data_IF_236845358449
#
_entry.id   IF_236845358449
#
_cell.length_a   1.000
_cell.length_b   1.000
_cell.length_c   1.000
_cell.angle_alpha   90.00
_cell.angle_beta   90.00
_cell.angle_gamma   90.00
#
_symmetry.space_group_name_H-M   'P 1'
#
loop_
_entity.id
_entity.type
_entity.pdbx_description
1 polymer ?
#
# COMPACT_ATOMS: atom_id res chain seq x y z
N UNK A 1 46.53 8.55 4.65
CA UNK A 1 45.79 8.07 3.52
C UNK A 1 45.61 6.51 2.98
N UNK A 2 46.65 5.45 3.48
CA UNK A 2 46.37 4.66 3.43
C UNK A 2 45.28 4.10 4.48
N UNK A 3 45.32 4.22 5.42
CA UNK A 3 43.69 3.69 6.59
C UNK A 3 42.70 4.27 5.89
N UNK A 4 42.30 4.98 4.84
CA UNK A 4 40.58 4.96 3.89
C UNK A 4 40.25 4.40 3.42
N UNK A 5 41.25 3.64 2.72
CA UNK A 5 41.35 2.52 1.91
C UNK A 5 41.34 1.03 2.31
N UNK A 6 41.96 0.97 3.75
CA UNK A 6 41.48 -0.28 4.54
C UNK A 6 39.84 -0.27 4.96
N UNK A 7 39.29 1.03 5.72
CA UNK A 7 38.28 0.76 6.10
C UNK A 7 37.38 0.40 4.81
N UNK A 8 37.56 1.45 4.07
CA UNK A 8 36.77 1.34 2.42
C UNK A 8 36.03 0.09 2.19
N UNK A 9 37.50 -1.04 2.04
CA UNK A 9 37.34 -1.46 1.46
C UNK A 9 36.59 -2.99 2.70
N UNK A 10 36.98 -2.93 3.76
CA UNK A 10 36.32 -3.38 4.84
C UNK A 10 34.63 -3.42 4.94
N UNK A 11 34.15 -2.27 5.02
CA UNK A 11 32.98 -1.55 5.03
C UNK A 11 32.29 -2.30 3.56
N UNK A 12 32.83 -2.10 2.37
CA UNK A 12 32.61 -3.04 1.53
C UNK A 12 31.73 -4.44 1.18
N UNK A 13 32.85 -4.65 1.51
CA UNK A 13 33.16 -6.20 1.95
C UNK A 13 31.37 -6.53 3.06
N UNK A 14 32.21 -5.95 4.27
CA UNK A 14 30.64 -5.88 5.38
C UNK A 14 28.91 -5.99 4.78
N UNK A 15 29.18 -4.95 3.46
CA UNK A 15 27.96 -4.47 3.02
C UNK A 15 27.61 -5.16 1.45
N UNK A 16 28.51 -5.60 0.82
CA UNK A 16 28.35 -6.11 -0.61
C UNK A 16 27.35 -6.91 -0.87
N UNK A 17 26.48 -6.92 0.00
CA UNK A 17 24.80 -7.57 -0.47
C UNK A 17 23.82 -6.48 -0.64
N UNK A 18 23.84 -5.17 0.29
CA UNK A 18 23.66 -3.89 -0.04
C UNK A 18 24.15 -3.04 -1.37
N UNK A 19 25.24 -3.27 -1.42
CA UNK A 19 25.66 -2.47 -2.75
C UNK A 19 25.46 -3.29 -4.18
N UNK A 20 25.08 -4.65 -3.86
CA UNK A 20 24.90 -5.74 -4.88
C UNK A 20 23.21 -5.29 -5.54
N UNK A 21 22.68 -5.03 -4.26
CA UNK A 21 21.05 -4.53 -4.74
C UNK A 21 20.85 -3.76 -5.02
N UNK A 22 21.82 -2.10 -4.34
CA UNK A 22 21.80 -1.35 -5.09
C UNK A 22 22.42 -0.88 -6.98
N UNK A 23 23.43 -1.75 -6.79
CA UNK A 23 23.88 -2.04 -8.62
C UNK A 23 22.85 -2.60 -9.38
N UNK A 24 22.48 -3.44 -8.80
CA UNK A 24 20.93 -4.40 -9.61
C UNK A 24 19.85 -3.26 -9.37
N UNK A 25 19.62 -2.44 -8.62
CA UNK A 25 18.11 -1.31 -8.75
C UNK A 25 18.70 -0.59 -10.13
N UNK A 26 19.70 0.37 -9.76
CA UNK A 26 20.19 0.90 -10.70
C UNK A 26 20.44 0.06 -12.09
N UNK A 27 21.01 -0.86 -12.55
CA UNK A 27 21.13 -1.62 -13.56
C UNK A 27 19.98 -2.03 -14.54
N UNK A 28 18.86 -2.12 -13.81
CA UNK A 28 17.41 -2.49 -13.91
C UNK A 28 16.46 -0.87 -13.72
N UNK A 29 17.19 0.10 -13.64
CA UNK A 29 16.23 0.93 -13.77
C UNK A 29 16.98 1.94 -14.99
N UNK A 30 17.64 1.23 -15.68
CA UNK A 30 18.24 1.73 -17.38
C UNK A 30 17.41 1.36 -18.35
N UNK A 31 16.11 0.10 -17.41
CA UNK A 31 15.69 -0.55 -18.64
C UNK A 31 14.12 0.33 -18.34
N UNK A 32 13.73 1.02 -19.07
CA UNK A 32 11.76 1.38 -18.62
C UNK A 32 10.88 0.52 -18.10
N UNK A 33 10.86 -0.75 -19.33
CA UNK A 33 9.98 -1.33 -18.80
C UNK A 33 10.40 -2.60 -17.66
N UNK A 34 11.74 -2.52 -16.89
CA UNK A 34 11.27 -3.38 -15.76
C UNK A 34 11.26 -2.41 -14.67
N UNK A 35 11.50 -1.39 -14.67
CA UNK A 35 11.10 -0.08 -14.06
C UNK A 35 9.42 -0.14 -13.69
N UNK A 36 8.78 -0.20 -14.96
CA UNK A 36 7.18 -0.58 -14.85
C UNK A 36 6.60 -1.58 -14.16
N UNK A 37 7.59 -2.68 -14.80
CA UNK A 37 7.35 -4.51 -14.08
C UNK A 37 7.47 -3.95 -12.84
N UNK A 38 8.15 -3.44 -12.44
CA UNK A 38 8.66 -3.27 -10.46
C UNK A 38 8.09 -2.61 -9.61
N UNK A 39 7.64 -1.73 -10.46
CA UNK A 39 6.21 -0.22 -10.14
C UNK A 39 5.11 -0.90 -9.71
N UNK A 40 4.71 -2.40 -10.68
CA UNK A 40 3.62 -3.13 -9.76
C UNK A 40 3.65 -3.98 -8.92
N UNK A 41 4.64 -3.96 -8.01
CA UNK A 41 4.72 -4.88 -6.75
C UNK A 41 4.56 -3.34 -5.28
N UNK A 42 4.50 -3.55 -4.51
CA UNK A 42 3.68 -3.15 -3.48
C UNK A 42 5.20 -1.96 -3.01
N UNK A 43 6.04 -3.57 -2.27
CA UNK A 43 7.63 -3.07 -2.26
C UNK A 43 8.50 -2.42 -2.52
N UNK A 44 8.60 -2.29 -3.84
CA UNK A 44 9.13 -2.01 -4.76
C UNK A 44 8.62 0.02 -4.69
N UNK A 45 7.33 -0.39 -4.68
CA UNK A 45 6.46 1.59 -4.63
C UNK A 45 6.77 1.54 -3.31
N UNK A 46 6.83 1.37 -1.99
CA UNK A 46 6.81 1.77 -1.35
C UNK A 46 8.57 1.74 -0.53
N UNK A 47 9.50 1.01 -1.08
CA UNK A 47 10.57 1.66 -1.06
C UNK A 47 11.36 3.15 -1.55
N UNK A 48 10.79 2.87 -3.11
CA UNK A 48 11.06 4.27 -4.01
C UNK A 48 9.86 5.19 -3.89
N UNK A 49 9.31 4.98 -2.47
CA UNK A 49 7.97 5.69 -2.24
C UNK A 49 6.93 6.93 -3.47
N UNK A 50 6.44 5.80 -4.24
CA UNK A 50 5.90 5.96 -5.09
C UNK A 50 4.67 5.63 -4.57
N UNK A 51 4.25 5.22 -3.65
CA UNK A 51 2.84 4.93 -2.74
C UNK A 51 2.66 6.33 -1.88
N UNK A 52 1.75 6.86 -1.37
CA UNK A 52 1.87 8.30 0.28
C UNK A 52 1.76 7.31 1.10
N UNK A 53 1.48 6.61 1.32
CA UNK A 53 1.64 5.56 2.48
C UNK A 53 2.15 4.36 2.21
N UNK A 54 2.83 3.69 3.10
CA UNK A 54 4.06 2.28 3.28
C UNK A 54 3.88 1.73 4.77
N UNK A 55 4.24 0.37 4.76
CA UNK A 55 4.19 -0.22 6.39
C UNK A 55 3.04 -0.49 6.23
N UNK A 56 1.70 -0.60 5.20
CA UNK A 56 0.12 -0.96 5.69
C UNK A 56 -0.06 -2.09 5.78
N UNK A 57 -0.16 -2.60 7.22
CA UNK A 57 -0.61 -3.74 8.23
C UNK A 57 -2.28 -3.46 7.38
N UNK A 58 -2.87 -5.04 7.45
CA UNK A 58 -4.46 -5.17 7.71
C UNK A 58 -4.54 -6.51 8.72
N UNK A 59 -6.01 -5.85 9.39
CA UNK A 59 -6.82 -6.75 10.13
C UNK A 59 -7.85 -6.36 9.64
N UNK A 60 -8.49 -8.30 9.60
CA UNK A 60 -10.43 -8.37 8.95
C UNK A 60 -10.89 -9.35 9.90
N UNK A 61 -12.39 -8.90 9.75
CA UNK A 61 -13.46 -9.56 10.80
C UNK A 61 -14.27 -9.54 10.11
N UNK A 62 -15.09 -10.70 10.06
CA UNK A 62 -16.50 -10.94 9.44
C UNK A 62 -17.54 -10.14 10.24
N UNK A 63 -18.49 -9.15 9.12
CA UNK A 63 -19.33 -8.53 10.22
C UNK A 63 -21.21 -8.88 9.38
N UNK A 64 -21.82 -8.66 9.76
CA UNK A 64 -23.36 -9.06 9.45
C UNK A 64 -23.39 -8.17 7.94
N UNK A 65 -23.10 -7.44 7.92
CA UNK A 65 -23.22 -6.45 6.26
C UNK A 65 -22.08 -6.87 5.29
N UNK A 66 -21.00 -7.49 5.59
CA UNK A 66 -19.90 -7.76 4.94
C UNK A 66 -18.64 -8.08 5.76
N UNK A 67 -17.39 -7.08 6.00
CA UNK A 67 -16.14 -7.38 6.37
C UNK A 67 -15.89 -5.83 6.62
N UNK A 68 -15.26 -5.94 8.11
CA UNK A 68 -14.92 -4.96 8.90
C UNK A 68 -13.40 -5.11 8.46
N UNK A 69 -12.87 -3.58 7.97
CA UNK A 69 -11.34 -3.58 7.81
C UNK A 69 -10.49 -2.60 8.95
N UNK A 70 -9.41 -2.71 9.17
CA UNK A 70 -8.75 -2.19 9.80
C UNK A 70 -7.06 -2.26 10.12
N UNK A 71 -6.26 -1.47 10.30
CA UNK A 71 -4.73 -1.75 10.59
C UNK A 71 -3.83 -0.46 11.08
N UNK A 72 -2.93 -0.46 10.46
CA UNK A 72 -1.94 0.55 10.92
C UNK A 72 -0.94 1.02 9.32
N UNK A 73 -0.48 2.28 9.32
CA UNK A 73 0.25 2.81 7.78
C UNK A 73 0.93 3.81 8.35
N UNK A 74 2.02 3.86 7.68
CA UNK A 74 2.88 5.11 7.48
C UNK A 74 2.60 6.13 6.35
N UNK A 75 1.80 7.23 6.53
CA UNK A 75 1.73 8.22 5.86
C UNK A 75 3.17 9.03 5.61
N UNK A 76 3.52 9.30 4.35
CA UNK A 76 4.78 9.84 3.39
C UNK A 76 4.89 11.06 3.03
N UNK A 77 3.32 11.25 2.39
CA UNK A 77 3.41 12.15 1.17
C UNK A 77 1.86 11.97 0.84
N UNK A 78 1.78 13.27 0.16
CA UNK A 78 0.59 13.22 -1.01
C UNK A 78 -0.99 14.12 0.18
N UNK A 79 -1.69 14.56 -0.57
CA UNK A 79 -2.98 15.32 -0.35
C UNK A 79 -4.08 13.72 -0.45
N UNK A 80 -4.80 13.08 0.49
CA UNK A 80 -6.01 12.32 0.26
C UNK A 80 -6.71 13.15 -0.27
N UNK A 81 -7.03 12.02 -1.82
CA UNK A 81 -8.20 12.31 -2.56
C UNK A 81 -9.44 11.62 -2.64
N UNK A 82 -9.64 10.35 -1.77
CA UNK A 82 -10.87 9.39 -1.86
C UNK A 82 -10.35 8.27 -1.63
N UNK A 83 -11.08 7.15 -1.47
CA UNK A 83 -11.20 6.07 -1.60
C UNK A 83 -11.85 5.17 -2.32
N UNK A 84 -11.97 3.81 -2.62
CA UNK A 84 -12.83 2.81 -3.56
C UNK A 84 -12.33 1.89 -3.31
N UNK A 85 -13.90 0.75 -2.78
CA UNK A 85 -13.38 -0.74 -2.71
C UNK A 85 -13.89 -1.24 -3.86
N UNK A 86 -13.55 -2.73 -3.90
CA UNK A 86 -13.60 -3.72 -5.42
C UNK A 86 -14.08 -5.24 -4.45
N UNK A 87 -14.87 -5.79 -4.62
CA UNK A 87 -15.01 -6.98 -4.63
C UNK A 87 -13.85 -8.03 -5.83
N UNK A 88 -13.06 -8.81 -5.46
CA UNK A 88 -12.71 -9.30 -6.53
C UNK A 88 -13.46 -10.68 -6.54
N UNK A 89 -14.20 -11.11 -8.10
CA UNK A 89 -14.82 -12.33 -8.50
C UNK A 89 -13.88 -13.41 -8.54
N UNK A 90 -14.59 -14.75 -9.04
CA UNK A 90 -13.74 -15.84 -9.25
C UNK A 90 -13.22 -15.94 -10.87
N UNK A 91 -13.85 -14.50 -11.67
CA UNK A 91 -13.72 -14.55 -13.15
C UNK A 91 -12.27 -13.56 -12.98
N UNK A 92 -12.07 -13.31 -12.08
CA UNK A 92 -11.18 -11.80 -12.05
C UNK A 92 -11.32 -10.84 -12.05
N UNK A 93 -12.72 -10.64 -12.33
CA UNK A 93 -13.59 -9.01 -12.36
C UNK A 93 -13.40 -8.90 -11.20
N UNK A 94 -13.30 -7.23 -10.79
CA UNK A 94 -13.44 -6.12 -9.83
C UNK A 94 -14.85 -5.72 -10.18
N UNK A 95 -16.08 -5.89 -8.89
CA UNK A 95 -17.07 -5.50 -8.53
C UNK A 95 -17.20 -4.06 -7.87
N UNK A 96 -17.33 -3.15 -7.93
CA UNK A 96 -17.71 -2.13 -6.63
C UNK A 96 -18.36 -2.40 -5.67
N UNK A 97 -17.68 -2.25 -4.42
CA UNK A 97 -18.42 -2.61 -3.15
C UNK A 97 -18.59 -1.06 -2.17
N UNK A 98 -19.58 -0.96 -1.25
CA UNK A 98 -19.74 0.26 -0.94
C UNK A 98 -18.58 0.16 0.41
N UNK A 99 -17.97 1.46 0.44
CA UNK A 99 -16.58 1.39 1.43
C UNK A 99 -17.41 2.46 2.98
N UNK A 100 -17.52 1.89 3.93
CA UNK A 100 -18.28 3.12 5.00
C UNK A 100 -16.96 3.18 5.41
N UNK A 101 -17.12 4.46 5.65
CA UNK A 101 -15.72 5.26 6.89
C UNK A 101 -16.23 5.63 7.69
N UNK A 102 -17.58 5.99 8.25
CA UNK A 102 -18.55 6.69 9.08
C UNK A 102 -17.48 6.10 10.41
N UNK A 103 -16.99 4.84 10.70
CA UNK A 103 -16.49 4.50 11.99
C UNK A 103 -15.61 4.81 12.31
N UNK A 104 -14.89 4.80 11.36
CA UNK A 104 -13.53 6.03 11.71
C UNK A 104 -13.60 7.03 11.61
N UNK A 105 -14.70 8.10 10.75
CA UNK A 105 -15.20 9.88 10.74
C UNK A 105 -15.52 9.93 11.84
N UNK A 106 -15.88 9.37 12.86
CA UNK A 106 -16.80 9.63 13.77
C UNK A 106 -15.81 9.90 14.87
N UNK A 107 -14.73 9.43 14.88
CA UNK A 107 -13.70 9.19 15.94
C UNK A 107 -12.22 10.42 15.76
N UNK A 108 -12.02 10.25 14.32
CA UNK A 108 -10.79 11.51 14.19
C UNK A 108 -11.50 12.51 13.47
N UNK A 109 -12.59 12.46 12.18
CA UNK A 109 -13.23 13.65 12.36
C UNK A 109 -13.35 14.03 10.66
N UNK A 110 -12.68 12.92 9.52
CA UNK A 110 -12.46 12.46 8.53
C UNK A 110 -11.57 13.45 7.33
N UNK A 111 -11.28 13.09 6.44
CA UNK A 111 -9.87 13.96 5.88
C UNK A 111 -8.68 13.06 5.36
N UNK A 112 -7.65 14.48 5.50
CA UNK A 112 -6.31 13.68 5.16
C UNK A 112 -5.52 13.88 6.38
N UNK A 113 -4.74 12.79 7.08
CA UNK A 113 -3.73 13.10 8.09
C UNK A 113 -2.21 13.61 7.20
N UNK A 114 -1.76 14.24 8.01
CA UNK A 114 -0.53 14.96 7.80
C UNK A 114 0.28 13.70 7.64
N UNK A 115 1.51 13.83 7.00
CA UNK A 115 2.39 12.81 6.86
C UNK A 115 3.03 12.66 8.40
N UNK A 116 3.23 11.27 8.73
CA UNK A 116 3.82 11.09 9.79
C UNK A 116 5.75 10.12 9.62
N UNK A 117 6.04 10.17 10.80
CA UNK A 117 7.77 8.91 10.92
C UNK A 117 7.47 7.83 11.54
N UNK A 118 5.69 7.88 12.06
CA UNK A 118 5.31 6.56 13.17
C UNK A 118 4.26 5.95 12.25
N UNK A 119 4.09 4.62 13.13
CA UNK A 119 2.48 4.04 12.71
C UNK A 119 1.60 4.40 13.34
N UNK A 120 0.54 5.22 12.35
CA UNK A 120 -1.23 5.16 12.57
C UNK A 120 -2.05 4.05 12.67
N UNK A 121 -2.91 4.00 12.86
CA UNK A 121 -3.50 2.93 12.93
C UNK A 121 -5.09 3.76 11.44
N UNK A 122 -5.39 3.14 11.00
CA UNK A 122 -6.39 3.33 10.27
C UNK A 122 -8.04 2.39 10.25
N UNK A 123 -9.15 2.84 9.91
CA UNK A 123 -10.20 2.67 10.15
C UNK A 123 -10.79 2.34 11.63
N UNK A 124 -11.60 1.57 11.65
CA UNK A 124 -12.40 0.46 11.15
C UNK A 124 -13.09 0.70 10.12
N UNK A 125 -13.15 0.20 8.67
CA UNK A 125 -13.86 0.52 7.39
C UNK A 125 -14.90 -0.40 7.56
N UNK A 126 -15.63 -0.64 7.04
CA UNK A 126 -16.73 -1.58 6.66
C UNK A 126 -16.85 -1.91 5.15
N UNK A 127 -16.92 -2.69 4.45
CA UNK A 127 -17.00 -3.24 3.04
C UNK A 127 -18.01 -4.31 3.15
N UNK A 128 -19.10 -3.37 2.24
CA UNK A 128 -20.83 -4.64 2.14
C UNK A 128 -20.16 -5.59 1.01
N UNK A 129 -20.98 -6.50 1.56
CA UNK A 129 -20.83 -7.67 0.66
C UNK A 129 -21.34 -7.46 -0.24
N UNK A 130 -20.55 -8.30 -1.85
CA UNK A 130 -21.20 -7.82 -3.24
C UNK A 130 -22.79 -8.25 -3.64
N UNK A 131 -23.85 -7.88 -3.84
CA UNK A 131 -25.14 -8.07 -4.19
C UNK A 131 -24.99 -9.47 -4.99
N UNK A 132 -23.93 -9.47 -5.53
CA UNK A 132 -24.25 -10.61 -6.53
C UNK A 132 -22.70 -11.69 -6.30
N UNK A 133 -22.65 -12.94 -6.61
CA UNK A 133 -21.90 -13.93 -6.35
C UNK A 133 -20.91 -13.49 -5.15
N UNK A 134 -20.23 -14.68 -5.03
CA UNK A 134 -18.99 -15.18 -3.89
C UNK A 134 -17.84 -14.53 -4.59
N UNK A 135 -17.32 -13.33 -3.74
CA UNK A 135 -16.27 -12.87 -3.56
C UNK A 135 -15.15 -13.60 -3.14
N UNK A 136 -13.71 -13.31 -3.68
CA UNK A 136 -12.63 -14.21 -3.31
C UNK A 136 -11.67 -13.61 -2.86
N UNK A 137 -11.68 -11.99 -2.72
CA UNK A 137 -10.99 -11.02 -2.53
C UNK A 137 -11.61 -9.45 -2.38
N UNK A 138 -10.74 -8.55 -1.62
CA UNK A 138 -11.12 -7.73 -1.59
C UNK A 138 -9.84 -6.41 -2.02
N UNK A 139 -10.26 -5.51 -2.94
CA UNK A 139 -9.01 -4.35 -2.71
C UNK A 139 -9.58 -3.03 -2.40
N UNK A 140 -8.92 -2.33 -1.08
CA UNK A 140 -8.80 -0.62 -1.68
C UNK A 140 -8.12 0.25 -2.34
N UNK A 141 -8.84 0.87 -3.12
CA UNK A 141 -7.39 1.54 -3.79
C UNK A 141 -7.30 3.03 -3.15
N UNK A 142 -6.55 3.95 -3.31
CA UNK A 142 -6.61 5.42 -2.88
C UNK A 142 -6.46 5.96 -3.70
N UNK A 143 -7.33 7.63 -4.10
CA UNK A 143 -6.83 8.71 -4.91
C UNK A 143 -5.95 9.11 -4.33
N UNK A 144 -5.10 10.19 -4.79
CA UNK A 144 -4.46 11.35 -4.29
C UNK A 144 -3.85 12.26 -4.80
N UNK A 145 -3.54 13.57 -4.42
CA UNK A 145 -3.03 14.78 -5.11
C UNK A 145 -1.51 14.70 -4.26
N UNK A 146 -0.54 14.45 -5.52
CA UNK A 146 1.26 14.20 -5.63
C UNK A 146 1.63 15.32 -6.26
N UNK A 147 3.10 15.80 -5.86
CA UNK A 147 3.59 17.01 -6.65
C UNK A 147 3.87 16.38 -8.25
N UNK A 148 3.57 15.05 -8.33
CA UNK A 148 3.76 14.78 -9.65
C UNK A 148 2.32 14.39 -10.62
N UNK A 149 1.31 14.67 -10.28
CA UNK A 149 -0.19 14.89 -10.26
C UNK A 149 -1.21 13.68 -9.81
N UNK A 150 -2.21 13.78 -9.87
CA UNK A 150 -3.11 12.50 -9.55
C UNK A 150 -2.92 11.61 -9.96
N UNK A 151 -3.01 10.54 -8.75
CA UNK A 151 -2.67 8.84 -9.02
C UNK A 151 -3.23 8.76 -8.17
N UNK A 152 -3.58 6.86 -8.35
CA UNK A 152 -4.43 5.68 -7.69
C UNK A 152 -3.46 4.73 -7.20
N UNK A 153 -3.52 4.13 -6.38
CA UNK A 153 -2.35 3.56 -5.86
C UNK A 153 -3.52 2.10 -5.04
N UNK A 154 -3.30 1.05 -5.24
CA UNK A 154 -3.60 0.16 -4.21
C UNK A 154 -3.17 0.54 -2.71
N UNK A 155 -4.22 0.37 -1.69
CA UNK A 155 -3.98 1.21 -0.24
C UNK A 155 -4.04 -0.06 0.26
N UNK A 156 -5.16 -1.24 0.48
CA UNK A 156 -5.17 -2.59 0.96
C UNK A 156 -6.07 -3.78 0.34
N UNK A 157 -5.52 -5.13 0.59
CA UNK A 157 -6.34 -6.29 -0.45
C UNK A 157 -6.55 -7.25 0.81
N UNK A 158 -6.86 -8.01 0.69
CA UNK A 158 -7.18 -9.25 1.26
C UNK A 158 -8.04 -10.32 0.91
N UNK A 159 -7.98 -11.51 1.53
CA UNK A 159 -9.05 -12.58 1.15
C UNK A 159 -10.15 -12.07 1.35
N UNK A 160 -11.29 -12.51 1.09
CA UNK A 160 -12.81 -12.21 1.77
C UNK A 160 -12.95 -13.62 2.58
N UNK A 161 -13.20 -13.29 3.62
CA UNK A 161 -13.06 -14.07 4.70
C UNK A 161 -14.42 -13.97 5.61
N UNK A 162 -15.68 -13.22 4.56
CA UNK A 162 -17.10 -13.30 5.33
C UNK A 162 -17.70 -14.92 4.55
N UNK A 163 -17.91 -15.27 5.77
CA UNK A 163 -18.95 -16.16 5.86
C UNK A 163 -20.20 -16.12 4.96
N UNK A 164 -20.98 -16.40 3.92
CA UNK A 164 -22.08 -16.21 3.73
C UNK A 164 -22.90 -16.71 4.56
#
# INVERSE_FOLDING_TARGET
>A
MFDVLQNTRAAIRANAGMFAVLVAVVAVSGSAEAWEQLSRYRVFRDITLQTPFRAVTVEQESVPEGLAVRGSMIKTRCVYGGLTAYALMPDGLRRPVRLDLSPETDIWGGGSRAPSGQAEAWGPWILSTPLQGTPQAWEIWAFHLCPEGRQANRFASGPWTAKP
#
